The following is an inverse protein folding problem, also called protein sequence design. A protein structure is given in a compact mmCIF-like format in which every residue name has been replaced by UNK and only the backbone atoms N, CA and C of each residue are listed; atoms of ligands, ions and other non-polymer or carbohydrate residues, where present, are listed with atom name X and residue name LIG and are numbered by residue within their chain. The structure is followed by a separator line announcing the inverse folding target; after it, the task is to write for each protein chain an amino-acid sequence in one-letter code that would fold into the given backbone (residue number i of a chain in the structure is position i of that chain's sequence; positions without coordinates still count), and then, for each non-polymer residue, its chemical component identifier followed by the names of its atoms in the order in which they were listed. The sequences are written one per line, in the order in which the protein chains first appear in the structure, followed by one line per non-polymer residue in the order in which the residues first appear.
data_IF_159967867800
#
_entry.id   IF_159967867800
#
_cell.length_a   1.000
_cell.length_b   1.000
_cell.length_c   1.000
_cell.angle_alpha   90.00
_cell.angle_beta   90.00
_cell.angle_gamma   90.00
#
_symmetry.space_group_name_H-M   'P 1'
#
loop_
_entity.id
_entity.type
_entity.pdbx_description
1 polymer ?
#
# COMPACT_ATOMS: atom_id res chain seq x y z
N UNK A 1 -17.38 -1.82 -4.04
CA UNK A 1 -17.62 -0.19 -3.66
C UNK A 1 -17.42 0.44 -4.38
N UNK A 2 -18.08 1.70 -5.13
CA UNK A 2 -17.75 3.26 -5.35
C UNK A 2 -16.28 3.71 -4.67
N UNK A 3 -15.01 3.61 -5.17
CA UNK A 3 -13.84 3.96 -4.59
C UNK A 3 -12.64 2.66 -4.58
N UNK A 4 -13.06 1.19 -5.14
CA UNK A 4 -12.01 0.19 -5.53
C UNK A 4 -11.19 0.23 -6.74
N UNK A 5 -9.92 0.01 -6.68
CA UNK A 5 -9.52 0.06 -8.11
C UNK A 5 -9.98 -0.43 -9.11
N UNK A 6 -10.76 -1.68 -8.97
CA UNK A 6 -11.23 -2.51 -10.04
C UNK A 6 -12.97 -1.60 -9.88
N UNK A 7 -13.20 -1.36 -9.42
CA UNK A 7 -14.64 -0.82 -9.64
C UNK A 7 -14.27 0.99 -10.88
N UNK A 8 -12.97 1.44 -10.45
CA UNK A 8 -12.65 2.71 -10.88
C UNK A 8 -12.18 2.11 -12.65
N UNK A 9 -11.00 1.42 -12.85
CA UNK A 9 -10.71 0.50 -13.68
C UNK A 9 -12.26 0.36 -14.98
N UNK A 10 -13.19 -0.40 -14.32
CA UNK A 10 -14.62 -0.49 -15.07
C UNK A 10 -15.51 0.58 -15.24
N UNK A 11 -14.60 1.35 -14.47
CA UNK A 11 -15.74 2.82 -14.91
C UNK A 11 -14.98 3.19 -16.42
N UNK A 12 -13.56 3.32 -15.58
CA UNK A 12 -12.75 4.26 -16.95
C UNK A 12 -12.98 3.17 -18.18
N UNK A 13 -13.08 2.07 -17.95
CA UNK A 13 -13.20 1.38 -19.45
C UNK A 13 -14.97 1.72 -19.94
N UNK A 14 -15.33 1.70 -19.52
CA UNK A 14 -16.72 2.23 -19.32
C UNK A 14 -17.15 3.84 -20.55
N UNK A 15 -16.23 4.44 -19.69
CA UNK A 15 -15.74 6.30 -20.09
C UNK A 15 -15.33 6.11 -21.41
N UNK A 16 -14.16 5.45 -21.98
CA UNK A 16 -13.55 5.29 -23.03
C UNK A 16 -14.33 4.64 -23.98
N UNK A 17 -15.23 3.77 -23.85
CA UNK A 17 -16.06 2.61 -24.60
C UNK A 17 -17.26 4.15 -25.01
N UNK A 18 -18.09 4.73 -23.86
CA UNK A 18 -18.74 6.28 -24.33
C UNK A 18 -17.85 7.05 -25.39
N UNK A 19 -16.43 7.06 -25.24
CA UNK A 19 -15.64 8.31 -26.27
C UNK A 19 -15.01 7.43 -26.99
N UNK A 20 -15.57 6.26 -27.37
CA UNK A 20 -15.43 5.82 -28.83
C UNK A 20 -13.79 5.27 -29.01
N UNK A 21 -13.40 5.08 -27.72
CA UNK A 21 -12.32 4.02 -27.85
C UNK A 21 -12.04 2.64 -27.87
N UNK A 22 -11.07 2.28 -28.78
CA UNK A 22 -11.15 0.58 -28.49
C UNK A 22 -10.24 -0.38 -27.74
N UNK A 23 -8.98 0.62 -27.19
CA UNK A 23 -8.13 0.25 -26.43
C UNK A 23 -7.76 1.12 -25.01
N UNK A 24 -7.56 0.36 -24.23
CA UNK A 24 -7.24 0.90 -22.62
C UNK A 24 -5.88 -0.08 -22.46
N UNK A 25 -4.89 0.26 -21.72
CA UNK A 25 -3.33 -0.05 -21.43
C UNK A 25 -3.02 0.41 -20.10
N UNK A 26 -2.62 -0.97 -19.40
CA UNK A 26 -2.22 -0.87 -18.30
C UNK A 26 -0.42 -0.95 -18.66
N UNK A 27 0.20 -1.13 -18.91
CA UNK A 27 1.19 -0.49 -19.72
C UNK A 27 1.73 -2.25 -19.59
N UNK A 28 2.80 -2.17 -19.89
CA UNK A 28 3.82 -3.61 -20.34
C UNK A 28 3.74 -4.37 -19.01
N UNK A 29 3.74 -5.50 -18.88
CA UNK A 29 4.22 -6.80 -17.73
C UNK A 29 5.42 -7.44 -18.09
N UNK A 30 7.13 -6.70 -17.46
CA UNK A 30 7.95 -7.35 -18.08
C UNK A 30 8.43 -8.03 -16.94
N UNK A 31 8.83 -9.73 -17.80
CA UNK A 31 9.35 -10.65 -17.04
C UNK A 31 8.68 -12.06 -16.98
N UNK A 32 6.79 -11.47 -17.14
CA UNK A 32 6.36 -13.05 -17.22
C UNK A 32 6.26 -13.96 -18.58
N UNK A 33 6.76 -15.06 -18.63
CA UNK A 33 6.67 -16.11 -19.21
C UNK A 33 5.34 -16.75 -19.61
N UNK A 34 4.53 -16.52 -21.28
CA UNK A 34 2.96 -16.87 -21.10
C UNK A 34 3.28 -17.84 -21.82
N UNK A 35 4.63 -18.72 -22.41
CA UNK A 35 4.21 -19.87 -23.06
C UNK A 35 5.42 -19.93 -23.91
N UNK A 36 5.93 -21.25 -24.34
CA UNK A 36 7.23 -21.93 -25.39
C UNK A 36 6.54 -21.40 -26.40
N UNK A 37 8.18 -21.18 -26.87
CA UNK A 37 8.01 -20.79 -28.87
C UNK A 37 8.77 -22.01 -29.49
N UNK A 38 8.59 -22.84 -30.69
CA UNK A 38 9.08 -23.43 -31.07
C UNK A 38 10.32 -22.39 -32.05
N UNK A 39 10.32 -21.31 -31.72
CA UNK A 39 11.20 -20.62 -32.83
C UNK A 39 11.68 -19.26 -31.99
N UNK A 40 11.84 -20.21 -30.36
CA UNK A 40 12.66 -19.11 -29.57
C UNK A 40 14.34 -18.91 -29.91
N UNK A 41 14.45 -17.93 -29.49
CA UNK A 41 16.02 -17.44 -29.42
C UNK A 41 16.96 -18.17 -28.62
N UNK A 42 17.48 -19.19 -28.77
CA UNK A 42 18.29 -19.67 -27.34
C UNK A 42 19.10 -19.11 -27.00
N UNK A 43 19.56 -18.13 -27.00
CA UNK A 43 20.49 -16.71 -26.79
C UNK A 43 19.78 -15.70 -25.83
N UNK A 44 18.82 -15.44 -26.38
CA UNK A 44 17.41 -14.50 -25.71
C UNK A 44 16.71 -15.23 -24.22
N UNK A 45 16.56 -16.57 -24.89
CA UNK A 45 15.87 -17.79 -23.65
C UNK A 45 16.78 -17.75 -22.41
N UNK A 46 18.26 -17.71 -23.08
CA UNK A 46 19.18 -18.00 -22.01
C UNK A 46 19.51 -16.61 -21.23
N UNK A 47 19.61 -15.91 -21.71
CA UNK A 47 19.63 -13.99 -21.01
C UNK A 47 18.34 -13.87 -20.33
N UNK A 48 17.50 -13.80 -20.43
CA UNK A 48 16.11 -13.98 -19.86
C UNK A 48 16.18 -14.78 -18.46
N UNK A 49 16.31 -16.25 -18.70
CA UNK A 49 16.67 -16.83 -17.93
C UNK A 49 17.51 -16.50 -16.91
N UNK A 50 18.89 -16.45 -16.80
CA UNK A 50 19.53 -16.11 -15.68
C UNK A 50 19.04 -14.52 -15.21
N UNK A 51 18.60 -13.28 -15.82
CA UNK A 51 18.08 -12.72 -14.79
C UNK A 51 16.75 -12.54 -14.44
N UNK A 52 16.16 -13.59 -14.86
CA UNK A 52 15.00 -14.48 -13.41
C UNK A 52 15.39 -15.13 -12.50
N UNK A 53 16.44 -15.78 -12.72
CA UNK A 53 16.70 -16.60 -11.34
C UNK A 53 17.95 -15.72 -10.13
N UNK A 54 18.15 -14.51 -11.07
CA UNK A 54 18.70 -13.23 -9.71
C UNK A 54 17.28 -12.76 -9.64
N UNK A 55 16.23 -12.71 -9.36
CA UNK A 55 15.24 -12.09 -9.21
C UNK A 55 14.66 -11.24 -10.13
N UNK A 56 15.28 -10.49 -10.88
CA UNK A 56 14.62 -9.58 -11.95
C UNK A 56 13.62 -9.93 -13.32
N UNK A 57 12.92 -9.55 -13.46
CA UNK A 57 12.22 -9.89 -14.69
C UNK A 57 10.81 -10.88 -14.10
N UNK A 58 10.64 -10.77 -12.60
CA UNK A 58 9.70 -11.72 -12.04
C UNK A 58 7.96 -11.05 -11.85
N UNK A 59 7.20 -10.63 -13.16
CA UNK A 59 6.48 -10.40 -13.14
C UNK A 59 4.98 -10.48 -12.95
N UNK A 60 5.06 -12.08 -12.62
CA UNK A 60 4.03 -12.63 -11.85
C UNK A 60 2.47 -12.00 -11.13
N UNK A 61 3.03 -11.02 -10.26
CA UNK A 61 2.15 -10.51 -9.67
C UNK A 61 1.15 -9.44 -10.19
N UNK A 62 2.34 -8.57 -11.00
CA UNK A 62 1.91 -7.74 -12.20
C UNK A 62 0.44 -7.89 -13.26
N UNK A 63 1.22 -9.08 -13.80
CA UNK A 63 0.75 -9.94 -14.87
C UNK A 63 -0.89 -10.20 -14.59
N UNK A 64 -0.94 -10.98 -12.82
CA UNK A 64 -2.05 -11.56 -12.69
C UNK A 64 -2.92 -10.34 -12.05
N UNK A 65 -2.39 -8.91 -11.81
CA UNK A 65 -3.34 -7.85 -11.44
C UNK A 65 -3.79 -7.72 -12.86
N UNK A 66 -3.52 -7.09 -13.65
CA UNK A 66 -3.87 -7.15 -15.18
C UNK A 66 -4.84 -7.77 -15.69
N UNK A 67 -4.44 -9.20 -15.55
CA UNK A 67 -5.50 -10.16 -16.30
C UNK A 67 -7.04 -10.05 -15.42
N UNK A 68 -7.08 -9.35 -14.54
CA UNK A 68 -8.50 -9.23 -13.41
C UNK A 68 -9.66 -9.10 -14.72
N UNK A 69 -8.83 -7.88 -15.44
CA UNK A 69 -9.74 -7.08 -15.87
C UNK A 69 -9.86 -7.04 -17.83
N UNK A 70 -9.45 -8.56 -18.28
CA UNK A 70 -9.60 -8.95 -19.49
C UNK A 70 -9.67 -10.33 -19.64
N UNK A 71 -10.47 -10.97 -20.44
CA UNK A 71 -10.99 -12.00 -20.69
C UNK A 71 -10.12 -13.30 -21.48
N UNK A 72 -9.41 -12.44 -22.43
CA UNK A 72 -8.67 -13.00 -23.48
C UNK A 72 -6.99 -12.75 -23.51
N UNK A 73 -5.98 -13.17 -23.01
CA UNK A 73 -4.63 -13.07 -23.44
C UNK A 73 -4.03 -12.82 -24.77
N UNK A 74 -3.76 -11.91 -25.59
CA UNK A 74 -3.24 -12.15 -26.93
C UNK A 74 -1.62 -11.73 -27.02
N UNK A 75 -0.45 -13.01 -27.47
CA UNK A 75 0.53 -12.68 -27.32
C UNK A 75 1.24 -12.22 -28.84
N UNK A 76 1.93 -10.92 -28.18
CA UNK A 76 2.91 -10.04 -28.92
C UNK A 76 4.11 -11.11 -29.29
N UNK A 77 4.84 -10.77 -30.02
CA UNK A 77 6.06 -11.46 -30.72
C UNK A 77 6.68 -10.52 -31.26
N UNK A 78 8.27 -10.26 -30.47
CA UNK A 78 8.93 -9.40 -30.92
C UNK A 78 9.40 -10.09 -32.27
N UNK A 79 10.05 -10.59 -33.35
CA UNK A 79 10.23 -11.41 -34.24
C UNK A 79 11.49 -10.63 -35.00
N UNK A 80 12.78 -10.59 -35.06
CA UNK A 80 13.57 -10.51 -35.84
C UNK A 80 13.32 -11.54 -37.46
N UNK A 81 14.31 -11.10 -38.66
CA UNK A 81 14.45 -12.37 -39.78
C UNK A 81 15.26 -12.69 -39.44
N UNK A 82 15.56 -13.98 -40.29
CA UNK A 82 16.51 -15.39 -40.09
C UNK A 82 17.79 -14.57 -40.34
N UNK A 83 17.73 -13.91 -41.21
CA UNK A 83 19.36 -12.81 -41.95
C UNK A 83 19.65 -11.95 -41.43
N UNK A 84 19.23 -11.75 -40.26
CA UNK A 84 19.15 -9.98 -39.57
C UNK A 84 20.53 -10.66 -38.76
N UNK A 85 21.04 -9.24 -38.22
CA UNK A 85 22.06 -9.84 -37.26
C UNK A 85 21.74 -9.59 -35.92
N UNK A 86 22.45 -9.89 -34.73
CA UNK A 86 21.63 -10.89 -33.92
C UNK A 86 21.50 -9.48 -32.75
N UNK A 87 20.47 -9.13 -32.25
CA UNK A 87 19.99 -7.80 -31.17
C UNK A 87 20.16 -8.66 -30.33
N UNK A 88 20.95 -8.29 -29.25
CA UNK A 88 21.18 -8.23 -27.78
C UNK A 88 19.67 -7.95 -26.94
N UNK A 89 19.18 -8.88 -26.72
CA UNK A 89 17.87 -9.01 -25.41
C UNK A 89 18.47 -7.44 -24.44
N UNK A 90 19.09 -7.20 -23.93
CA UNK A 90 20.11 -6.15 -22.80
C UNK A 90 19.41 -4.64 -23.53
N UNK A 91 19.95 -4.75 -25.00
CA UNK A 91 19.65 -3.56 -25.80
C UNK A 91 18.10 -3.37 -26.10
N UNK A 92 17.56 -4.29 -26.18
CA UNK A 92 16.17 -4.17 -26.65
C UNK A 92 15.13 -4.11 -25.28
N UNK A 93 15.56 -4.74 -23.85
CA UNK A 93 15.45 -3.93 -22.62
C UNK A 93 15.65 -2.71 -22.23
N UNK A 94 16.82 -2.27 -22.90
CA UNK A 94 17.18 -0.92 -22.47
C UNK A 94 16.54 0.66 -23.48
N UNK A 95 16.22 -0.39 -24.92
CA UNK A 95 15.02 0.51 -25.66
C UNK A 95 13.48 0.77 -24.64
N UNK A 96 13.36 -0.56 -24.08
CA UNK A 96 12.08 -0.40 -23.63
C UNK A 96 12.01 0.91 -23.05
N UNK A 97 13.73 0.56 -21.66
CA UNK A 97 13.36 1.52 -20.04
C UNK A 97 13.54 2.57 -20.73
N UNK A 98 13.93 3.00 -21.30
CA UNK A 98 14.54 4.30 -22.13
C UNK A 98 14.76 4.35 -23.84
N UNK A 99 13.33 4.96 -24.31
CA UNK A 99 13.21 4.92 -25.37
C UNK A 99 13.86 6.07 -26.58
N UNK A 100 14.71 7.22 -25.07
CA UNK A 100 15.97 8.37 -25.99
C UNK A 100 17.12 7.35 -26.15
N UNK A 101 17.67 6.69 -26.10
CA UNK A 101 19.03 5.69 -25.87
C UNK A 101 19.18 5.50 -26.76
N UNK A 102 19.81 6.04 -28.34
CA UNK A 102 20.09 5.76 -29.20
C UNK A 102 20.82 4.42 -29.31
N UNK A 103 20.51 3.30 -29.11
CA UNK A 103 21.52 1.87 -29.45
C UNK A 103 22.42 2.60 -30.59
N UNK A 104 23.53 1.80 -30.77
CA UNK A 104 24.72 2.01 -32.21
C UNK A 104 24.65 0.91 -32.36
N UNK A 105 24.57 0.43 -33.75
CA UNK A 105 24.76 -0.60 -34.73
C UNK A 105 25.85 -1.34 -34.41
N UNK A 106 27.07 -0.95 -33.63
CA UNK A 106 28.35 -1.25 -33.59
C UNK A 106 29.11 -1.71 -32.35
N UNK A 107 28.73 -2.11 -31.28
CA UNK A 107 29.11 -3.07 -30.19
C UNK A 107 29.90 -2.38 -29.52
N UNK A 108 29.81 -0.57 -28.95
CA UNK A 108 30.76 0.00 -28.61
C UNK A 108 29.71 1.25 -27.60
N UNK A 109 29.92 1.18 -26.53
CA UNK A 109 29.21 1.94 -25.22
C UNK A 109 30.62 2.77 -25.43
N UNK A 110 30.03 4.10 -25.78
CA UNK A 110 30.59 5.86 -25.64
C UNK A 110 29.70 6.16 -24.37
N UNK A 111 29.76 6.14 -23.38
CA UNK A 111 29.79 6.83 -22.56
C UNK A 111 30.04 8.64 -22.65
N UNK A 112 29.32 9.29 -22.38
CA UNK A 112 29.86 10.82 -22.02
C UNK A 112 29.85 10.53 -20.57
N UNK A 113 31.11 11.13 -20.71
CA UNK A 113 31.79 11.52 -19.18
C UNK A 113 30.95 12.63 -18.57
N UNK A 114 30.52 12.30 -17.18
CA UNK A 114 30.29 13.58 -16.56
C UNK A 114 31.15 14.11 -16.03
N UNK A 115 30.63 15.66 -16.38
CA UNK A 115 32.45 16.24 -15.73
C UNK A 115 32.74 16.40 -14.38
N UNK A 116 34.12 16.17 -14.44
CA UNK A 116 34.64 16.06 -13.13
C UNK A 116 34.48 16.51 -11.57
N UNK A 117 33.53 15.58 -11.00
CA UNK A 117 33.04 15.92 -9.63
C UNK A 117 34.58 15.91 -8.57
N UNK A 118 34.37 16.71 -8.28
CA UNK A 118 35.31 17.30 -7.30
C UNK A 118 35.55 16.74 -6.00
N UNK A 119 36.84 16.06 -5.67
CA UNK A 119 37.04 15.13 -5.00
C UNK A 119 36.42 15.55 -3.34
N UNK A 120 36.06 14.56 -2.51
CA UNK A 120 35.95 14.23 -1.25
C UNK A 120 36.97 14.20 -0.47
N UNK A 121 37.39 14.93 0.34
CA UNK A 121 38.36 15.12 1.66
C UNK A 121 38.00 14.12 2.46
N UNK A 122 39.40 13.45 2.86
CA UNK A 122 39.21 12.07 3.84
C UNK A 122 38.88 12.24 5.07
N UNK A 123 38.26 11.49 5.47
CA UNK A 123 37.38 11.23 6.96
C UNK A 123 37.98 11.05 7.78
N UNK A 124 37.76 11.91 8.37
CA UNK A 124 38.39 11.94 10.14
C UNK A 124 37.79 11.55 11.31
N UNK A 125 38.50 10.29 11.84
CA UNK A 125 37.33 9.69 13.13
C UNK A 125 36.88 10.13 13.90
N UNK A 126 35.83 9.23 14.69
CA UNK A 126 35.06 9.88 15.44
C UNK A 126 35.28 10.22 16.81
N UNK A 127 34.83 11.09 17.21
CA UNK A 127 34.91 11.82 18.70
C UNK A 127 33.73 11.26 19.59
N UNK A 128 33.31 11.54 20.98
CA UNK A 128 32.68 10.53 21.05
C UNK A 128 31.53 11.42 21.48
N UNK A 129 30.79 10.85 22.22
CA UNK A 129 29.33 11.49 21.93
C UNK A 129 28.90 12.51 23.30
N UNK A 130 27.79 13.34 22.70
CA UNK A 130 27.88 14.62 23.08
C UNK A 130 26.41 14.63 23.24
N UNK A 131 25.55 15.17 24.45
CA UNK A 131 24.31 15.12 25.04
C UNK A 131 23.37 15.56 24.26
N UNK A 132 21.88 15.05 24.34
CA UNK A 132 20.92 15.22 23.01
C UNK A 132 20.78 16.93 23.07
N UNK A 133 20.69 17.33 22.46
CA UNK A 133 20.31 18.51 21.38
C UNK A 133 18.40 19.25 22.08
N UNK A 134 18.44 20.56 22.81
CA UNK A 134 17.28 20.77 22.91
C UNK A 134 15.77 20.50 21.91
N UNK A 135 14.81 20.58 22.37
CA UNK A 135 13.63 20.39 21.23
C UNK A 135 13.73 21.40 20.27
N UNK A 136 13.70 21.11 19.09
CA UNK A 136 13.50 22.22 17.87
C UNK A 136 12.01 23.04 18.40
N UNK A 137 11.99 24.31 18.73
CA UNK A 137 11.11 25.67 18.81
C UNK A 137 10.07 25.10 17.32
N UNK A 138 8.70 25.58 17.71
CA UNK A 138 7.90 25.02 16.54
C UNK A 138 8.16 26.34 15.68
N UNK A 139 8.34 25.47 13.93
CA UNK A 139 8.22 26.27 12.86
C UNK A 139 7.00 27.43 12.93
N UNK A 140 7.28 28.57 12.49
CA UNK A 140 6.38 29.56 12.41
C UNK A 140 5.65 29.25 10.80
N UNK A 141 3.83 29.32 11.47
CA UNK A 141 3.36 29.34 10.22
C UNK A 141 3.68 29.62 8.99
N UNK A 142 3.87 29.09 8.30
CA UNK A 142 3.83 29.56 6.42
C UNK A 142 2.61 29.95 6.26
N UNK A 143 2.92 31.44 5.85
CA UNK A 143 1.73 32.15 5.38
C UNK A 143 0.90 31.15 4.29
N UNK A 144 -0.45 31.57 4.42
CA UNK A 144 -1.10 30.83 3.06
C UNK A 144 -0.48 31.52 1.79
N UNK A 145 0.31 30.56 1.12
CA UNK A 145 0.10 31.33 -0.61
C UNK A 145 -1.21 31.43 -0.72
N UNK A 146 -1.40 32.28 -1.20
CA UNK A 146 -2.84 32.30 -2.06
C UNK A 146 -2.97 31.86 -2.87
N UNK A 147 -4.53 31.19 -3.13
CA UNK A 147 -4.92 30.34 -4.31
C UNK A 147 -4.46 30.37 -5.63
N UNK A 148 -3.67 29.56 -6.07
CA UNK A 148 -3.42 29.66 -7.77
C UNK A 148 -4.68 29.43 -8.06
N UNK A 149 -5.09 30.62 -9.00
CA UNK A 149 -6.42 30.51 -9.64
C UNK A 149 -5.97 28.85 -10.32
N UNK A 150 -7.81 28.15 -10.03
CA UNK A 150 -7.85 26.86 -10.46
C UNK A 150 -7.42 26.94 -11.99
N UNK A 151 -6.85 26.41 -12.27
CA UNK A 151 -6.97 26.14 -14.13
C UNK A 151 -7.49 25.29 -14.60
N UNK A 152 -8.53 26.04 -15.47
CA UNK A 152 -9.40 25.89 -15.99
C UNK A 152 -8.99 24.22 -16.38
N UNK A 153 -10.07 23.33 -16.73
CA UNK A 153 -9.96 21.71 -16.59
C UNK A 153 -9.21 21.60 -18.08
N UNK A 154 -7.67 21.38 -17.91
CA UNK A 154 -6.81 21.38 -18.95
C UNK A 154 -7.01 20.31 -19.65
N UNK A 155 -7.06 20.88 -21.25
CA UNK A 155 -7.20 19.88 -22.40
C UNK A 155 -6.58 18.59 -22.20
N UNK A 156 -6.80 17.34 -22.81
CA UNK A 156 -6.33 16.51 -22.72
C UNK A 156 -4.76 16.46 -22.78
N UNK A 157 -4.42 17.29 -24.00
CA UNK A 157 -2.96 17.94 -23.89
C UNK A 157 -2.50 18.64 -22.91
N UNK A 158 -3.03 19.03 -22.16
CA UNK A 158 -2.10 19.93 -21.11
C UNK A 158 -1.89 18.92 -20.05
N UNK A 159 -2.51 17.64 -19.27
CA UNK A 159 -2.34 16.61 -18.69
C UNK A 159 -1.25 16.01 -19.34
N UNK A 160 -1.05 15.45 -20.22
CA UNK A 160 0.18 14.88 -21.38
C UNK A 160 1.60 15.47 -21.17
N UNK A 161 1.48 17.15 -21.27
CA UNK A 161 2.63 18.09 -21.01
C UNK A 161 2.72 18.01 -19.49
N UNK A 162 2.07 18.32 -18.81
CA UNK A 162 2.28 18.17 -17.28
C UNK A 162 2.67 16.84 -16.62
N UNK A 163 2.42 15.58 -17.04
CA UNK A 163 2.43 14.34 -16.63
C UNK A 163 4.46 13.70 -17.40
N UNK A 164 4.42 14.35 -18.53
CA UNK A 164 5.78 14.31 -19.28
C UNK A 164 6.70 15.23 -18.40
N UNK A 165 6.07 16.77 -17.87
CA UNK A 165 7.10 17.53 -17.44
C UNK A 165 7.58 16.86 -15.82
N UNK A 166 7.12 16.10 -15.58
CA UNK A 166 7.34 15.07 -14.40
C UNK A 166 7.68 14.17 -13.98
N UNK A 167 8.28 13.60 -15.56
CA UNK A 167 9.23 12.20 -15.78
C UNK A 167 7.70 11.10 -15.49
N UNK A 168 6.43 11.46 -15.48
CA UNK A 168 5.53 10.19 -16.04
C UNK A 168 5.26 9.48 -14.75
N UNK A 169 5.52 10.33 -13.44
CA UNK A 169 5.18 10.07 -12.16
C UNK A 169 4.23 10.74 -12.00
N UNK A 170 3.31 10.32 -11.58
CA UNK A 170 1.82 11.06 -10.65
C UNK A 170 2.24 11.47 -9.57
N UNK A 171 2.85 11.02 -8.54
CA UNK A 171 3.40 11.28 -7.61
C UNK A 171 4.72 12.48 -7.21
N UNK A 172 4.81 12.98 -8.43
CA UNK A 172 5.32 14.15 -8.20
C UNK A 172 4.57 15.66 -8.83
N UNK A 173 3.56 15.36 -9.02
CA UNK A 173 2.18 16.16 -9.24
C UNK A 173 1.49 17.01 -8.34
N UNK A 174 1.69 18.62 -8.52
CA UNK A 174 1.22 19.37 -7.40
C UNK A 174 -0.37 18.98 -6.96
N UNK A 175 -0.98 19.10 -6.34
CA UNK A 175 -2.45 18.77 -5.85
C UNK A 175 -3.42 19.44 -6.55
N UNK A 176 -3.09 20.68 -6.54
CA UNK A 176 -3.48 22.00 -7.69
C UNK A 176 -3.70 21.61 -9.13
N UNK A 177 -2.61 21.03 -9.56
CA UNK A 177 -2.50 20.65 -10.61
C UNK A 177 -3.71 19.34 -11.03
N UNK A 178 -3.60 18.54 -10.00
CA UNK A 178 -4.97 17.80 -10.10
C UNK A 178 -5.95 17.49 -9.95
N UNK A 179 -7.11 17.29 -10.95
CA UNK A 179 -8.45 17.46 -10.97
C UNK A 179 -8.94 16.66 -9.99
N UNK A 180 -8.78 15.08 -9.70
CA UNK A 180 -9.36 14.42 -8.72
C UNK A 180 -8.14 13.35 -8.53
N UNK A 181 -7.96 13.85 -7.31
CA UNK A 181 -6.73 13.17 -6.80
C UNK A 181 -7.01 11.64 -6.16
N UNK A 182 -6.68 10.86 -6.43
CA UNK A 182 -7.39 9.29 -5.90
C UNK A 182 -5.39 8.70 -5.02
N UNK A 183 -4.45 9.17 -4.85
CA UNK A 183 -3.34 8.53 -4.40
C UNK A 183 -3.66 8.23 -3.20
N UNK A 184 -4.11 8.67 -2.35
CA UNK A 184 -4.52 8.29 -0.92
C UNK A 184 -6.11 8.74 -0.38
N UNK A 185 -6.45 8.07 0.67
CA UNK A 185 -7.75 8.25 1.46
C UNK A 185 -6.88 8.84 2.80
N UNK A 186 -5.88 8.92 3.25
CA UNK A 186 -5.08 8.80 4.07
C UNK A 186 -5.31 10.94 4.47
N UNK A 187 -6.36 11.39 5.17
CA UNK A 187 -6.80 12.71 4.82
C UNK A 187 -5.58 13.94 5.69
N UNK A 188 -4.64 12.78 6.74
CA UNK A 188 -3.98 13.38 8.06
C UNK A 188 -2.36 13.58 7.11
N UNK A 189 -2.32 12.92 5.70
CA UNK A 189 -0.91 12.92 5.37
C UNK A 189 -1.31 13.56 3.93
N UNK A 190 -2.77 14.42 3.46
CA UNK A 190 -3.14 15.37 2.79
C UNK A 190 -3.07 17.17 3.14
N UNK A 191 -2.13 17.55 2.06
CA UNK A 191 -2.18 19.02 2.51
C UNK A 191 -2.85 19.85 1.50
N UNK A 192 -3.78 19.74 1.90
CA UNK A 192 -4.96 20.52 1.08
C UNK A 192 -6.49 21.26 1.72
N UNK A 193 -6.75 22.21 0.79
CA UNK A 193 -7.72 23.15 1.67
C UNK A 193 -9.04 22.44 1.95
N UNK A 194 -9.14 21.59 0.77
CA UNK A 194 -11.15 20.74 1.22
C UNK A 194 -10.95 19.87 2.69
N UNK A 195 -9.81 19.35 3.06
CA UNK A 195 -9.27 18.22 4.13
C UNK A 195 -9.76 19.21 5.18
N UNK A 196 -9.09 20.41 4.90
CA UNK A 196 -8.65 21.85 6.08
C UNK A 196 -9.98 22.10 6.71
N UNK A 197 -11.09 22.30 5.53
CA UNK A 197 -12.35 22.61 5.45
C UNK A 197 -13.27 21.74 6.36
N UNK A 198 -13.16 20.95 5.92
CA UNK A 198 -13.60 19.40 6.26
C UNK A 198 -13.66 19.21 7.89
N UNK A 199 -12.09 19.20 8.16
CA UNK A 199 -11.81 18.96 9.31
C UNK A 199 -12.33 20.37 10.73
N UNK A 200 -12.59 21.24 10.03
CA UNK A 200 -12.74 22.23 10.75
C UNK A 200 -14.66 22.55 10.85
N UNK A 201 -15.35 21.96 9.71
CA UNK A 201 -16.47 21.58 10.23
C UNK A 201 -16.80 20.73 10.79
N UNK A 202 -16.12 19.67 10.88
CA UNK A 202 -16.34 18.67 12.15
C UNK A 202 -15.93 19.30 13.64
N UNK A 203 -14.74 19.62 13.71
CA UNK A 203 -14.77 20.58 14.64
C UNK A 203 -15.96 21.74 15.42
N UNK A 204 -16.21 22.36 14.27
CA UNK A 204 -17.34 23.00 14.98
C UNK A 204 -18.42 22.52 14.77
N UNK A 205 -19.07 21.13 14.38
CA UNK A 205 -20.00 20.05 14.37
C UNK A 205 -19.87 20.01 15.85
N UNK A 206 -18.88 19.31 16.33
CA UNK A 206 -18.51 18.90 17.89
C UNK A 206 -18.70 19.67 18.48
N UNK A 207 -19.23 20.71 18.22
CA UNK A 207 -19.22 22.45 19.32
C UNK A 207 -17.94 22.18 19.77
N UNK A 208 -17.65 23.95 20.04
CA UNK A 208 -16.85 24.85 20.42
C UNK A 208 -16.47 24.33 22.27
N UNK A 209 -17.41 23.35 22.56
CA UNK A 209 -16.70 22.89 24.26
C UNK A 209 -15.86 21.44 24.01
N UNK A 210 -14.76 21.87 24.53
CA UNK A 210 -13.61 20.85 24.86
C UNK A 210 -14.42 20.15 25.69
N UNK A 211 -15.35 19.17 25.42
CA UNK A 211 -14.90 17.71 26.31
C UNK A 211 -13.97 17.34 26.28
N UNK A 212 -12.67 17.95 26.72
CA UNK A 212 -11.39 17.36 26.38
C UNK A 212 -11.89 15.53 26.73
N UNK A 213 -10.69 14.66 25.78
CA UNK A 213 -11.11 13.54 25.30
C UNK A 213 -10.11 13.01 26.80
N UNK A 214 -11.20 12.31 27.23
CA UNK A 214 -10.39 11.92 28.84
C UNK A 214 -9.83 10.93 28.70
N UNK A 215 -8.51 10.91 28.40
CA UNK A 215 -7.65 10.15 27.06
C UNK A 215 -7.41 8.76 28.68
N UNK A 216 -7.04 9.65 30.35
CA UNK A 216 -7.56 8.46 31.00
C UNK A 216 -8.35 7.88 31.47
N UNK A 217 -9.13 7.85 30.57
CA UNK A 217 -10.59 7.22 30.49
C UNK A 217 -11.11 6.68 28.93
N UNK A 218 -9.83 6.12 28.60
CA UNK A 218 -10.50 5.51 27.22
C UNK A 218 -10.79 6.44 26.10
N UNK A 219 -10.66 7.79 26.08
CA UNK A 219 -11.73 8.39 25.22
C UNK A 219 -12.82 8.58 24.60
N UNK A 220 -13.76 7.44 25.30
CA UNK A 220 -14.98 7.20 24.60
C UNK A 220 -14.65 6.02 24.05
N UNK A 221 -13.89 5.31 23.98
CA UNK A 221 -13.33 4.01 23.69
C UNK A 221 -13.33 2.91 24.79
N UNK A 222 -13.50 1.76 24.19
CA UNK A 222 -13.78 0.28 25.30
C UNK A 222 -12.82 -0.01 26.57
N UNK A 223 -11.29 0.99 26.01
CA UNK A 223 -10.11 0.64 26.69
C UNK A 223 -10.16 1.32 28.14
N UNK A 224 -9.48 1.06 29.26
CA UNK A 224 -9.33 1.64 30.16
C UNK A 224 -8.28 3.09 30.13
N UNK A 225 -7.43 3.42 28.89
CA UNK A 225 -6.76 4.30 28.92
C UNK A 225 -6.41 4.68 27.17
N UNK A 226 -5.92 5.92 26.90
CA UNK A 226 -5.46 5.87 25.73
C UNK A 226 -4.79 6.55 25.81
N UNK A 227 -3.63 6.58 24.30
CA UNK A 227 -3.21 7.32 24.23
C UNK A 227 -2.96 8.50 22.87
N UNK A 228 -3.03 9.80 22.64
CA UNK A 228 -2.85 10.82 21.06
C UNK A 228 -1.54 10.48 20.63
N UNK A 229 -1.90 10.39 19.05
CA UNK A 229 -0.24 10.23 18.67
C UNK A 229 -0.85 11.13 17.57
N UNK A 230 0.38 11.75 16.77
CA UNK A 230 -0.07 12.26 15.12
C UNK A 230 -0.38 11.42 14.08
N UNK A 231 -0.47 10.32 14.32
CA UNK A 231 -0.82 9.44 13.39
C UNK A 231 -0.21 7.69 13.45
N UNK A 232 -1.24 7.10 12.27
CA UNK A 232 -1.30 5.62 12.84
C UNK A 232 0.35 5.32 12.85
N UNK A 233 1.00 5.20 11.61
CA UNK A 233 2.66 5.00 11.77
C UNK A 233 3.22 5.32 13.55
N UNK A 234 2.89 6.68 13.75
CA UNK A 234 3.56 6.82 15.17
C UNK A 234 2.75 6.07 17.06
N UNK A 235 1.47 5.86 16.45
CA UNK A 235 1.24 4.50 17.46
C UNK A 235 1.53 3.03 17.30
N UNK A 236 1.76 2.97 16.00
CA UNK A 236 2.47 1.50 15.72
C UNK A 236 3.73 1.48 16.29
N UNK A 237 4.82 2.27 16.02
CA UNK A 237 5.78 2.46 16.53
C UNK A 237 6.03 2.64 17.84
N UNK A 238 5.14 3.34 18.49
CA UNK A 238 5.16 3.29 20.01
C UNK A 238 4.23 2.32 20.89
N UNK A 239 3.41 1.55 20.32
CA UNK A 239 3.20 0.31 20.71
C UNK A 239 4.00 -1.05 20.39
N UNK A 240 5.03 -0.85 19.65
CA UNK A 240 5.97 -1.75 19.55
C UNK A 240 7.39 -1.52 20.51
N UNK A 241 7.35 0.09 20.43
CA UNK A 241 8.24 0.10 21.36
C UNK A 241 8.05 -0.06 22.83
N UNK A 242 6.95 0.38 23.70
CA UNK A 242 6.72 0.38 24.49
C UNK A 242 5.90 -1.30 24.88
N UNK A 243 6.11 -1.96 24.20
CA UNK A 243 6.08 -3.47 24.07
C UNK A 243 5.56 -3.84 25.89
N UNK A 244 5.19 -4.56 26.77
CA UNK A 244 5.61 -5.25 28.06
C UNK A 244 6.61 -6.04 27.93
N UNK A 245 6.25 -7.11 26.78
CA UNK A 245 6.98 -8.51 27.02
C UNK A 245 7.54 -8.98 26.26
N UNK A 246 7.76 -10.05 25.74
CA UNK A 246 8.71 -10.50 24.77
C UNK A 246 9.00 -9.87 23.62
N UNK A 247 9.52 -9.57 22.88
CA UNK A 247 9.67 -8.79 21.33
C UNK A 247 10.08 -10.00 20.64
N UNK A 248 9.21 -11.07 19.74
CA UNK A 248 9.17 -12.40 19.26
C UNK A 248 8.00 -12.50 18.04
N UNK A 249 7.32 -13.05 17.86
CA UNK A 249 6.49 -13.08 16.38
C UNK A 249 5.36 -12.32 16.48
N UNK A 250 5.12 -11.32 15.74
CA UNK A 250 3.58 -10.79 15.45
C UNK A 250 3.20 -11.64 14.28
N UNK A 251 2.13 -12.39 15.20
CA UNK A 251 1.52 -13.70 13.84
C UNK A 251 -0.14 -12.27 13.90
N UNK A 252 -0.19 -12.33 12.21
CA UNK A 252 -0.98 -11.48 11.98
C UNK A 252 -1.55 -11.38 9.58
N UNK A 253 -2.26 -10.74 10.04
CA UNK A 253 -3.21 -10.82 8.81
C UNK A 253 -2.25 -9.79 7.54
N UNK A 254 -2.62 -9.27 6.25
CA UNK A 254 -2.15 -8.67 5.57
C UNK A 254 -1.77 -7.58 6.19
N UNK A 255 -1.06 -6.58 7.14
CA UNK A 255 -0.94 -5.59 7.57
C UNK A 255 -0.49 -4.57 6.74
N UNK A 256 -0.64 -3.21 6.75
CA UNK A 256 0.06 -2.11 5.89
C UNK A 256 1.30 -2.03 6.25
N UNK A 257 2.06 -1.71 5.08
CA UNK A 257 3.65 -1.97 5.18
C UNK A 257 4.26 -1.44 6.53
N UNK A 258 3.94 -0.13 6.79
CA UNK A 258 4.36 0.91 8.28
C UNK A 258 4.44 -0.29 9.16
N UNK A 259 3.34 -1.35 9.47
CA UNK A 259 3.66 -2.24 10.51
C UNK A 259 4.95 -3.17 10.96
N UNK A 260 5.00 -3.28 9.36
CA UNK A 260 6.68 -4.44 9.38
C UNK A 260 7.72 -3.41 9.57
N UNK A 261 7.92 -2.13 9.09
CA UNK A 261 8.78 -1.20 9.61
C UNK A 261 8.68 -1.11 11.41
N UNK A 262 7.67 -0.54 11.92
CA UNK A 262 7.21 -0.14 13.29
C UNK A 262 7.80 -1.77 13.92
N UNK A 263 7.40 -2.91 13.64
CA UNK A 263 8.00 -4.22 14.32
C UNK A 263 9.81 -4.23 14.22
N UNK A 264 10.11 -4.84 12.68
CA UNK A 264 11.33 -5.27 12.44
C UNK A 264 12.28 -4.11 13.38
N UNK A 265 11.86 -2.63 13.29
CA UNK A 265 12.86 -1.75 14.18
C UNK A 265 12.90 -1.80 15.81
N UNK A 266 11.67 -2.42 16.56
CA UNK A 266 11.96 -2.81 17.89
C UNK A 266 11.87 -4.05 17.70
N UNK A 267 12.62 -5.29 17.16
CA UNK A 267 12.82 -6.53 17.15
C UNK A 267 11.91 -7.85 17.28
N UNK A 268 10.55 -7.32 16.36
CA UNK A 268 9.70 -8.06 16.53
C UNK A 268 9.83 -9.13 14.84
N UNK A 269 9.03 -9.97 14.85
CA UNK A 269 9.08 -10.83 13.54
C UNK A 269 8.21 -10.96 13.12
N UNK A 270 7.43 -10.19 12.14
CA UNK A 270 6.33 -10.14 11.34
C UNK A 270 5.68 -12.20 10.61
N UNK A 271 4.67 -12.87 11.14
CA UNK A 271 4.78 -14.29 10.83
C UNK A 271 3.18 -13.70 9.91
N UNK A 272 3.16 -13.93 8.76
CA UNK A 272 1.58 -13.55 8.11
C UNK A 272 1.02 -15.08 7.89
N UNK A 273 -0.40 -14.96 8.27
CA UNK A 273 -1.57 -16.42 8.19
C UNK A 273 -2.44 -15.78 6.83
N UNK A 274 -2.53 -16.60 5.83
CA UNK A 274 -3.63 -16.83 5.32
C UNK A 274 -4.79 -15.95 5.58
N UNK A 275 -5.44 -15.13 4.78
CA UNK A 275 -6.89 -15.07 4.51
C UNK A 275 -7.59 -16.53 4.29
N UNK A 276 -9.14 -17.06 5.00
CA UNK A 276 -9.66 -18.06 4.50
C UNK A 276 -9.86 -18.27 3.13
N UNK A 277 -10.58 -16.77 2.75
CA UNK A 277 -10.36 -17.03 1.53
C UNK A 277 -9.85 -16.63 0.00
N UNK A 278 -9.89 -17.29 -0.99
CA UNK A 278 -9.15 -17.09 -1.97
C UNK A 278 -9.09 -15.76 -2.83
N UNK A 279 -8.44 -15.31 -2.92
CA UNK A 279 -8.52 -13.95 -3.57
C UNK A 279 -9.43 -13.88 -5.25
N UNK A 280 -9.81 -14.88 -5.84
CA UNK A 280 -10.78 -15.21 -6.54
C UNK A 280 -12.20 -15.35 -6.37
N UNK A 281 -11.87 -15.80 -5.16
CA UNK A 281 -13.79 -16.08 -4.16
C UNK A 281 -14.63 -14.99 -4.43
N UNK A 282 -15.88 -15.22 -4.99
CA UNK A 282 -16.88 -14.51 -5.25
C UNK A 282 -17.59 -14.18 -3.27
N UNK A 283 -16.38 -14.29 -2.41
CA UNK A 283 -17.23 -13.41 -0.86
C UNK A 283 -17.15 -12.40 -0.54
N UNK A 284 -18.06 -12.03 0.19
CA UNK A 284 -17.87 -10.29 1.02
C UNK A 284 -16.89 -10.20 1.76
N UNK A 285 -16.46 -11.40 2.81
CA UNK A 285 -15.80 -10.83 4.26
C UNK A 285 -14.76 -11.93 3.69
N UNK A 286 -13.55 -11.51 2.37
CA UNK A 286 -12.14 -11.29 2.46
C UNK A 286 -11.20 -11.37 2.71
N UNK A 287 -11.41 -10.48 3.91
CA UNK A 287 -10.65 -10.13 5.33
C UNK A 287 -10.72 -10.93 5.94
N UNK A 288 -11.25 -12.21 6.79
CA UNK A 288 -11.46 -13.15 7.01
C UNK A 288 -10.50 -13.80 7.83
N UNK A 289 -9.62 -13.94 8.14
CA UNK A 289 -8.51 -14.70 8.51
C UNK A 289 -8.59 -16.52 8.36
N UNK A 290 -7.70 -16.84 8.27
CA UNK A 290 -8.32 -18.57 8.06
C UNK A 290 -7.53 -18.75 9.95
N UNK A 291 -8.46 -19.37 10.92
CA UNK A 291 -8.28 -19.60 12.23
C UNK A 291 -7.75 -21.16 12.43
N UNK A 292 -8.21 -21.88 11.15
CA UNK A 292 -7.32 -22.95 11.42
C UNK A 292 -5.78 -22.65 11.44
N UNK A 293 -5.40 -22.12 10.37
CA UNK A 293 -3.38 -21.61 10.09
C UNK A 293 -3.28 -20.96 11.31
N UNK A 294 -4.15 -19.97 11.81
CA UNK A 294 -3.50 -18.80 12.88
C UNK A 294 -3.50 -20.00 14.57
N UNK A 295 -4.33 -21.28 14.62
CA UNK A 295 -4.27 -22.16 15.53
C UNK A 295 -3.01 -22.49 15.10
N UNK A 296 -2.10 -22.73 14.06
CA UNK A 296 -1.25 -24.01 13.86
C UNK A 296 -0.03 -23.43 13.93
N UNK A 297 -0.43 -21.71 13.42
CA UNK A 297 0.80 -21.08 14.10
C UNK A 297 1.22 -20.82 15.58
N UNK A 298 0.39 -20.29 15.91
CA UNK A 298 0.20 -20.65 17.37
C UNK A 298 0.93 -21.36 18.17
N UNK A 299 0.25 -22.26 17.83
CA UNK A 299 0.89 -23.83 18.43
C UNK A 299 2.23 -24.10 18.17
N UNK A 300 2.70 -24.07 16.66
CA UNK A 300 3.94 -24.06 16.44
C UNK A 300 4.70 -23.28 17.06
N UNK A 301 4.47 -22.47 17.28
CA UNK A 301 5.49 -20.98 18.10
C UNK A 301 5.25 -21.11 19.31
N UNK A 302 4.17 -21.77 20.01
CA UNK A 302 3.88 -21.53 21.67
C UNK A 302 5.55 -21.26 22.68
N UNK A 303 5.01 -20.00 22.79
CA UNK A 303 5.53 -19.48 23.85
C UNK A 303 6.32 -18.35 23.01
N UNK A 304 6.71 -18.44 21.97
CA UNK A 304 7.18 -17.49 21.21
C UNK A 304 6.73 -16.32 20.42
N UNK A 305 5.32 -15.79 20.35
CA UNK A 305 4.25 -14.95 19.62
C UNK A 305 4.20 -13.99 20.91
N UNK A 306 4.59 -13.00 20.64
CA UNK A 306 4.18 -11.60 21.53
C UNK A 306 2.70 -11.42 21.72
N UNK A 307 2.24 -10.78 19.97
CA UNK A 307 0.71 -10.55 20.27
C UNK A 307 0.08 -10.95 18.81
N UNK A 308 -1.22 -11.47 18.73
CA UNK A 308 -1.64 -11.32 17.56
C UNK A 308 -2.02 -10.08 16.66
N UNK A 309 -2.05 -9.93 15.63
CA UNK A 309 -2.25 -7.85 15.22
C UNK A 309 -3.23 -8.18 13.69
N UNK A 310 -4.39 -7.79 13.76
CA UNK A 310 -5.51 -8.04 12.83
C UNK A 310 -5.68 -6.41 12.19
N UNK A 311 -5.69 -6.06 11.16
CA UNK A 311 -5.88 -4.75 10.73
C UNK A 311 -7.35 -5.32 9.51
N UNK A 312 -8.12 -3.93 10.21
CA UNK A 312 -9.66 -3.86 9.64
C UNK A 312 -9.52 -2.29 8.91
N UNK A 313 -10.45 -2.62 8.06
CA UNK A 313 -10.57 -3.25 6.53
C UNK A 313 -8.90 -3.48 6.36
N UNK A 314 -8.67 -5.37 6.26
CA UNK A 314 -7.48 -5.52 5.76
C UNK A 314 -6.74 -4.56 4.28
N UNK A 315 -6.17 -3.81 4.45
CA UNK A 315 -5.83 -2.50 3.32
C UNK A 315 -4.79 -3.33 2.14
N UNK A 316 -3.53 -3.83 2.62
CA UNK A 316 -2.82 -4.37 1.83
C UNK A 316 -3.57 -6.08 0.74
N UNK A 317 -4.78 -6.13 1.19
CA UNK A 317 -6.02 -7.30 0.51
C UNK A 317 -6.74 -6.59 -0.19
N UNK A 318 -6.00 -5.03 -0.66
CA UNK A 318 -7.64 -4.50 -1.21
C UNK A 318 -8.62 -3.86 -0.70
N UNK A 319 -8.50 -3.32 1.37
CA UNK A 319 -9.75 -3.12 1.79
C UNK A 319 -10.86 -4.00 2.47
N UNK A 320 -10.53 -5.62 2.23
CA UNK A 320 -11.27 -6.39 2.17
C UNK A 320 -11.90 -6.62 3.91
N UNK A 321 -13.06 -6.31 4.02
CA UNK A 321 -13.78 -6.33 5.62
C UNK A 321 -13.52 -8.16 6.04
N UNK A 322 -13.57 -7.88 7.50
CA UNK A 322 -13.43 -8.97 8.21
C UNK A 322 -14.73 -8.92 8.98
N UNK A 323 -15.45 -10.04 9.15
CA UNK A 323 -16.62 -10.53 9.65
C UNK A 323 -16.80 -10.35 11.08
N UNK A 324 -17.52 -10.16 12.06
CA UNK A 324 -17.31 -10.24 13.80
C UNK A 324 -17.63 -11.23 13.89
N UNK A 325 -17.97 -12.02 13.45
CA UNK A 325 -18.18 -14.06 13.52
C UNK A 325 -16.47 -14.22 13.44
N UNK A 326 -15.53 -14.01 12.67
CA UNK A 326 -14.67 -14.46 12.33
C UNK A 326 -13.75 -13.84 13.34
N UNK A 327 -13.69 -12.25 13.54
CA UNK A 327 -12.91 -11.50 14.97
C UNK A 327 -13.20 -12.26 15.89
N UNK A 328 -14.73 -12.42 16.50
CA UNK A 328 -15.10 -13.24 18.02
C UNK A 328 -14.01 -14.38 17.41
N UNK A 329 -13.52 -15.65 16.47
CA UNK A 329 -13.15 -16.65 16.09
C UNK A 329 -11.43 -16.63 16.50
N UNK A 330 -11.18 -15.19 16.13
CA UNK A 330 -9.55 -14.94 16.21
C UNK A 330 -9.40 -14.52 17.36
N UNK A 331 -10.49 -14.39 18.33
CA UNK A 331 -9.92 -13.94 19.35
C UNK A 331 -10.34 -15.08 20.30
N UNK A 332 -11.42 -15.86 20.32
CA UNK A 332 -11.23 -17.33 20.68
C UNK A 332 -10.04 -17.91 20.90
N UNK A 333 -9.35 -18.08 19.35
CA UNK A 333 -8.33 -18.71 19.00
C UNK A 333 -6.77 -18.34 19.98
N UNK A 334 -6.66 -16.82 19.76
CA UNK A 334 -5.68 -15.84 20.61
C UNK A 334 -5.88 -16.56 21.91
N UNK A 335 -6.69 -16.29 22.66
CA UNK A 335 -7.05 -16.30 24.25
C UNK A 335 -6.79 -17.85 24.53
N UNK A 336 -7.46 -19.06 23.76
CA UNK A 336 -6.66 -20.46 23.91
C UNK A 336 -5.22 -20.40 24.14
N UNK A 337 -4.35 -19.70 23.27
CA UNK A 337 -2.97 -19.71 23.29
C UNK A 337 -2.29 -18.82 24.39
N UNK A 338 -3.08 -17.88 24.80
CA UNK A 338 -2.66 -17.13 25.78
C UNK A 338 -2.19 -15.81 25.45
N UNK A 339 -2.60 -15.50 23.78
CA UNK A 339 -1.57 -14.56 23.02
C UNK A 339 -2.35 -13.41 23.03
N UNK A 340 -1.98 -11.99 23.46
CA UNK A 340 -3.05 -11.16 23.29
C UNK A 340 -3.39 -10.13 21.78
N UNK A 341 -4.84 -9.61 21.34
CA UNK A 341 -4.86 -9.71 20.35
C UNK A 341 -5.16 -7.93 20.35
N UNK A 342 -4.21 -7.69 19.51
CA UNK A 342 -3.96 -6.49 18.72
C UNK A 342 -4.98 -5.78 17.95
N UNK A 343 -5.77 -5.00 17.45
CA UNK A 343 -6.43 -4.55 15.96
C UNK A 343 -5.79 -3.15 15.43
N UNK A 344 -5.86 -3.27 14.33
CA UNK A 344 -5.37 -2.14 13.38
C UNK A 344 -6.47 -1.58 13.26
N UNK A 345 -6.93 -0.62 13.85
CA UNK A 345 -8.47 -0.36 13.74
C UNK A 345 -8.86 1.31 12.71
N UNK A 346 -7.37 1.42 11.41
CA UNK A 346 -7.38 2.43 10.42
C UNK A 346 -8.37 2.67 9.99
N UNK A 347 -9.49 1.47 9.39
CA UNK A 347 -10.77 1.84 9.03
C UNK A 347 -11.70 1.08 9.51
N UNK A 348 -11.53 0.92 11.11
CA UNK A 348 -13.35 0.34 11.35
C UNK A 348 -14.49 0.44 11.48
N UNK A 349 -14.38 1.73 11.25
CA UNK A 349 -16.41 2.50 10.71
C UNK A 349 -16.67 1.68 9.17
N UNK A 350 -15.51 1.59 8.35
CA UNK A 350 -15.96 1.03 7.41
C UNK A 350 -16.06 -0.50 7.65
N UNK A 351 -15.17 -1.45 7.95
CA UNK A 351 -15.38 -2.69 8.34
C UNK A 351 -16.69 -2.75 8.99
N UNK A 352 -17.00 -2.03 10.34
CA UNK A 352 -17.79 -2.53 10.78
C UNK A 352 -19.48 -1.48 10.09
N UNK A 353 -19.72 -0.80 9.15
CA UNK A 353 -20.54 -0.63 8.15
C UNK A 353 -20.98 -1.30 7.52
N UNK A 354 -19.74 -2.45 6.68
CA UNK A 354 -20.05 -3.71 6.33
C UNK A 354 -20.23 -4.80 6.54
N UNK A 355 -20.03 -5.30 7.73
CA UNK A 355 -20.42 -5.99 8.93
C UNK A 355 -22.22 -5.66 8.76
N UNK A 356 -22.42 -4.76 9.11
CA UNK A 356 -24.01 -4.41 9.63
C UNK A 356 -24.63 -4.35 8.23
N UNK A 357 -23.83 -3.82 7.40
CA UNK A 357 -25.17 -4.30 5.42
C UNK A 357 -25.25 -5.44 5.62
N UNK A 358 -24.07 -6.70 5.41
CA UNK A 358 -23.97 -7.36 5.14
C UNK A 358 -24.08 -8.88 5.87
N UNK A 359 -23.45 -9.23 7.08
CA UNK A 359 -23.51 -10.13 7.78
C UNK A 359 -24.35 -10.43 8.70
N UNK A 360 -25.29 -11.72 8.93
CA UNK A 360 -26.76 -12.08 9.16
C UNK A 360 -26.37 -11.88 10.94
N UNK A 361 -27.17 -11.67 11.19
CA UNK A 361 -27.86 -11.02 12.56
C UNK A 361 -26.96 -9.61 13.07
N UNK A 362 -26.84 -8.88 12.64
CA UNK A 362 -26.28 -8.10 12.54
C UNK A 362 -27.28 -6.52 12.23
N UNK A 363 -28.68 -7.22 11.83
CA UNK A 363 -29.60 -6.53 11.16
C UNK A 363 -30.60 -5.76 12.30
N UNK A 364 -30.52 -3.89 12.24
CA UNK A 364 -31.32 -3.06 13.43
C UNK A 364 -29.73 -2.66 14.03
N UNK A 365 -28.94 -3.19 14.43
CA UNK A 365 -27.34 -2.77 14.75
C UNK A 365 -27.15 -1.08 14.13
N UNK A 366 -26.57 -0.77 15.05
CA UNK A 366 -25.71 0.75 14.48
C UNK A 366 -24.64 0.24 14.26
N UNK A 367 -23.62 0.99 13.39
CA UNK A 367 -22.27 1.29 13.31
C UNK A 367 -21.74 1.17 14.63
N UNK A 368 -22.36 2.22 15.14
CA UNK A 368 -21.24 2.49 16.63
C UNK A 368 -21.12 0.92 17.68
N UNK A 369 -22.23 0.39 17.60
CA UNK A 369 -22.39 -1.09 18.43
C UNK A 369 -21.40 -2.25 17.33
N UNK A 370 -21.71 -1.85 16.49
CA UNK A 370 -20.90 -3.15 15.81
C UNK A 370 -19.13 -2.58 16.37
N UNK A 371 -18.55 -1.56 16.30
CA UNK A 371 -17.22 -1.00 16.19
C UNK A 371 -17.17 -1.09 17.75
N UNK A 372 -17.96 -0.46 18.52
CA UNK A 372 -17.37 -0.64 20.10
C UNK A 372 -17.46 -2.08 20.35
N UNK A 373 -18.01 -3.20 20.15
CA UNK A 373 -18.24 -4.55 19.98
C UNK A 373 -16.53 -5.02 19.73
N UNK A 374 -16.32 -4.10 18.16
CA UNK A 374 -15.30 -5.26 17.76
C UNK A 374 -13.68 -4.56 18.46
N UNK A 375 -13.86 -3.31 19.04
CA UNK A 375 -12.53 -3.12 19.74
C UNK A 375 -12.86 -3.87 20.91
N UNK A 376 -13.90 -4.52 22.00
CA UNK A 376 -14.11 -5.06 23.34
C UNK A 376 -13.06 -6.43 22.31
N UNK A 377 -13.19 -6.92 21.38
CA UNK A 377 -12.45 -8.12 21.44
C UNK A 377 -10.93 -7.86 21.68
N UNK A 378 -10.47 -7.02 21.37
CA UNK A 378 -9.32 -6.48 21.69
C UNK A 378 -8.39 -6.54 22.69
N UNK A 379 -7.18 -6.52 23.17
CA UNK A 379 -6.78 -6.26 24.59
C UNK A 379 -5.40 -5.06 25.19
#
# INVERSE_FOLDING_TARGET
PRGALEFTIVRIIGLLVAEGRSLFSFGASLGVRFGDSENADPEAERALSELRSRGVFTGEGNFRFKNKFRPVNLPIYLCRPTDADPTDVSEVILMIANPDVRVRSDGGAAVSAPAPATEPAPATEPAPATEPAPAAAPRASRRPVAPSPALPAGSARDRERLLSAHGHNPLRLDSADVEIDLVTDSWSELDAPYVTEAVDALREAAGHGRAAVDLEKGAGLPFPHAVATMRGRSAEAMLCRSWPGRRGLVVQNALFPTWALSQLDHGFTPLRVPAAARPDADLLFKGDLDTGELDRALAANAGRVSFVCVELSTNAAGGYPVSLANLRRVRETATAHGVPLVLDATRLLENAAFAVAHEEGLGGRTVWDVADEILRLAD
#
